data_IF_277618975715
#
_entry.id   IF_277618975715
#
_cell.length_a   1.000
_cell.length_b   1.000
_cell.length_c   1.000
_cell.angle_alpha   90.00
_cell.angle_beta   90.00
_cell.angle_gamma   90.00
#
_symmetry.space_group_name_H-M   'P 1'
#
loop_
_entity.id
_entity.type
_entity.pdbx_description
1 polymer ?
#
# COMPACT_ATOMS: atom_id res chain seq x y z
N UNK A 1 18.31 9.64 -28.14
CA UNK A 1 17.07 8.75 -28.29
C UNK A 1 17.12 8.42 -26.67
N UNK A 2 16.09 9.49 -25.80
CA UNK A 2 16.27 8.21 -24.34
C UNK A 2 15.14 7.10 -24.46
N UNK A 3 16.05 6.16 -24.47
CA UNK A 3 15.64 4.47 -24.11
C UNK A 3 14.27 4.60 -23.35
N UNK A 4 12.84 4.86 -23.68
CA UNK A 4 11.90 4.43 -22.52
C UNK A 4 12.03 3.49 -21.56
N UNK A 5 12.47 3.48 -20.99
CA UNK A 5 12.69 2.55 -19.63
C UNK A 5 11.02 2.00 -19.53
N UNK A 6 10.88 0.37 -19.87
CA UNK A 6 9.65 -0.19 -19.55
C UNK A 6 9.63 0.15 -17.86
N UNK A 7 8.39 1.02 -17.88
CA UNK A 7 6.98 1.69 -16.47
C UNK A 7 7.46 0.04 -15.34
N UNK A 8 7.62 0.21 -14.76
CA UNK A 8 7.57 -1.43 -13.71
C UNK A 8 6.28 -1.17 -13.36
N UNK A 9 5.38 -1.71 -13.69
CA UNK A 9 3.99 -2.29 -14.03
C UNK A 9 3.69 -3.48 -14.84
N UNK A 10 2.73 -4.14 -14.32
CA UNK A 10 2.12 -4.98 -15.04
C UNK A 10 0.96 -4.73 -15.46
N UNK A 11 0.85 -5.15 -16.70
CA UNK A 11 -0.62 -4.58 -17.74
C UNK A 11 -1.44 -4.68 -17.37
N UNK A 12 -1.50 -6.20 -17.00
CA UNK A 12 -2.71 -6.96 -16.69
C UNK A 12 -3.34 -7.15 -15.41
N UNK A 13 -2.43 -6.34 -14.09
CA UNK A 13 -2.65 -5.89 -12.75
C UNK A 13 -3.42 -4.51 -13.12
N UNK A 14 -2.52 -3.50 -14.14
CA UNK A 14 -3.40 -2.13 -13.86
C UNK A 14 -4.86 -2.22 -14.58
N UNK A 15 -4.71 -2.98 -15.92
CA UNK A 15 -5.70 -3.61 -16.61
C UNK A 15 -6.97 -3.60 -15.28
N UNK A 16 -7.12 -5.31 -14.16
CA UNK A 16 -8.03 -5.69 -13.23
C UNK A 16 -8.19 -4.36 -12.23
N UNK A 17 -7.41 -3.96 -11.99
CA UNK A 17 -7.83 -2.57 -11.12
C UNK A 17 -8.64 -1.41 -11.74
N UNK A 18 -8.37 -1.24 -13.21
CA UNK A 18 -8.99 -0.16 -13.62
C UNK A 18 -10.77 -0.71 -13.90
N UNK A 19 -10.76 -2.12 -14.29
CA UNK A 19 -12.06 -2.96 -14.10
C UNK A 19 -12.88 -2.80 -12.79
N UNK A 20 -12.02 -2.94 -12.09
CA UNK A 20 -12.85 -3.23 -10.52
C UNK A 20 -13.04 -1.09 -9.81
N UNK A 21 -12.52 -0.45 -10.81
CA UNK A 21 -12.80 0.90 -10.03
C UNK A 21 -14.02 1.47 -9.47
N UNK A 22 -14.95 0.61 -9.82
CA UNK A 22 -16.07 1.26 -9.21
C UNK A 22 -16.81 1.10 -8.44
N UNK A 23 -15.98 -0.13 -7.77
CA UNK A 23 -16.54 -1.03 -6.33
C UNK A 23 -15.77 -0.18 -5.41
N UNK A 24 -14.28 0.71 -5.52
CA UNK A 24 -13.88 0.95 -4.70
C UNK A 24 -14.53 1.44 -3.15
N UNK A 25 -15.00 1.91 -3.26
CA UNK A 25 -15.89 2.45 -2.21
C UNK A 25 -17.10 1.27 -1.50
N UNK A 26 -17.61 0.59 -2.34
CA UNK A 26 -18.50 -0.52 -1.86
C UNK A 26 -18.22 -1.26 -0.79
N UNK A 27 -18.75 -1.55 0.80
CA UNK A 27 -18.01 -2.09 1.80
C UNK A 27 -18.64 -3.84 1.46
N UNK A 28 -19.17 -4.40 0.30
CA UNK A 28 -19.36 -5.30 0.27
C UNK A 28 -19.11 -6.24 -1.31
N UNK A 29 -18.32 -5.39 -1.64
CA UNK A 29 -17.32 -5.71 -2.86
C UNK A 29 -16.40 -6.38 -2.66
N UNK A 30 -15.45 -7.11 -3.31
CA UNK A 30 -14.04 -7.51 -3.33
C UNK A 30 -13.28 -6.39 -2.74
N UNK A 31 -13.16 -5.39 -2.92
CA UNK A 31 -12.76 -4.10 -1.20
C UNK A 31 -12.79 -4.31 -0.22
N UNK A 32 -14.06 -5.00 0.53
CA UNK A 32 -14.42 -5.08 1.82
C UNK A 32 -13.32 -5.62 3.17
N UNK A 33 -12.62 -6.69 2.20
CA UNK A 33 -11.43 -6.50 3.35
C UNK A 33 -10.71 -5.40 3.32
N UNK A 34 -9.80 -4.27 2.38
CA UNK A 34 -9.50 -2.99 2.37
C UNK A 34 -10.21 -2.49 3.36
N UNK A 35 -11.36 -1.57 3.31
CA UNK A 35 -12.58 -1.22 4.41
C UNK A 35 -12.01 -1.54 5.58
N UNK A 36 -11.80 -3.07 6.07
CA UNK A 36 -12.21 -3.67 7.38
C UNK A 36 -10.80 -3.71 7.58
N UNK A 37 -9.65 -3.77 7.43
CA UNK A 37 -8.34 -3.71 7.63
C UNK A 37 -7.65 -2.15 7.91
N UNK A 38 -9.02 -1.09 7.08
CA UNK A 38 -8.17 0.32 7.35
C UNK A 38 -8.18 1.11 8.65
N UNK A 39 -8.89 1.08 9.16
CA UNK A 39 -8.74 1.11 10.88
C UNK A 39 -7.39 1.18 11.45
N UNK A 40 -7.28 -0.40 11.56
CA UNK A 40 -5.88 -1.04 11.56
C UNK A 40 -4.95 -0.21 11.76
N UNK A 41 -4.62 -0.65 10.36
CA UNK A 41 -3.53 0.48 9.41
C UNK A 41 -3.43 2.15 9.93
N UNK A 42 -4.50 2.79 10.04
CA UNK A 42 -4.08 4.12 10.03
C UNK A 42 -3.85 4.29 11.53
N UNK A 43 -4.64 3.58 12.10
CA UNK A 43 -4.53 3.48 13.77
C UNK A 43 -2.50 3.44 13.97
N UNK A 44 -2.07 2.34 13.38
CA UNK A 44 -0.91 2.10 13.85
C UNK A 44 0.27 3.31 13.14
N UNK A 45 0.17 3.15 11.87
CA UNK A 45 0.66 4.29 11.28
C UNK A 45 1.21 5.63 12.45
N UNK A 46 -0.44 6.06 12.97
CA UNK A 46 -0.56 6.80 13.61
C UNK A 46 -0.11 7.18 14.93
N UNK A 47 0.74 6.09 15.58
CA UNK A 47 0.74 6.00 16.72
C UNK A 47 2.34 5.80 16.64
N UNK A 48 3.21 5.28 15.30
CA UNK A 48 4.46 5.70 15.15
C UNK A 48 4.50 6.72 14.86
N UNK A 49 3.95 7.59 13.83
CA UNK A 49 4.67 8.83 12.94
C UNK A 49 2.96 9.86 13.33
N UNK A 50 3.10 10.82 14.02
CA UNK A 50 1.50 11.49 14.15
C UNK A 50 1.34 12.17 12.54
N UNK A 51 0.07 11.88 12.05
CA UNK A 51 -0.49 12.31 10.81
C UNK A 51 -0.62 13.46 10.86
N UNK A 52 -0.85 14.12 11.79
CA UNK A 52 -1.35 15.93 11.86
C UNK A 52 -0.57 16.72 11.30
N UNK A 53 -0.63 17.82 10.18
CA UNK A 53 0.28 18.34 10.14
C UNK A 53 1.33 18.30 8.87
N UNK A 54 1.57 16.68 8.51
CA UNK A 54 2.65 15.97 7.97
C UNK A 54 2.34 15.72 6.49
N UNK A 55 3.11 16.00 5.78
CA UNK A 55 2.97 15.88 4.02
C UNK A 55 2.97 14.39 3.88
N UNK A 56 2.12 13.52 3.58
CA UNK A 56 2.28 12.25 3.23
C UNK A 56 2.18 11.63 1.77
N UNK A 57 2.70 10.78 1.39
CA UNK A 57 2.32 10.32 0.26
C UNK A 57 2.07 8.74 0.28
N UNK A 58 1.09 8.30 -0.37
CA UNK A 58 0.32 7.08 -0.33
C UNK A 58 0.59 6.56 -2.11
N UNK A 59 1.44 5.88 -1.86
CA UNK A 59 2.27 4.87 -3.44
C UNK A 59 1.36 3.95 -3.58
N UNK A 60 0.54 3.55 -4.93
CA UNK A 60 -0.81 2.78 -4.84
C UNK A 60 -1.66 2.52 -4.37
N UNK A 61 -2.18 3.97 -4.67
CA UNK A 61 -3.42 4.71 -3.23
C UNK A 61 -4.97 4.03 -3.91
N UNK A 62 -4.54 3.27 -5.29
CA UNK A 62 -5.65 2.92 -5.66
C UNK A 62 -7.56 3.70 -5.37
N UNK A 63 -8.39 3.55 -5.27
CA UNK A 63 -9.47 4.23 -4.94
C UNK A 63 -9.70 5.30 -3.50
N UNK A 64 -8.12 5.47 -3.24
CA UNK A 64 -8.01 6.44 -2.19
C UNK A 64 -8.51 6.02 -0.60
N UNK A 65 -8.74 5.01 -0.47
CA UNK A 65 -9.08 4.03 1.22
C UNK A 65 -8.36 4.68 2.39
N UNK A 66 -7.25 4.74 2.16
CA UNK A 66 -6.36 5.13 2.91
C UNK A 66 -5.67 6.43 2.77
N UNK A 67 -5.66 7.04 1.43
CA UNK A 67 -5.07 8.45 1.73
C UNK A 67 -6.08 9.50 1.95
N UNK A 68 -7.81 8.98 2.02
CA UNK A 68 -8.69 9.81 2.81
C UNK A 68 -8.68 10.08 4.28
N UNK A 69 -8.19 8.31 4.75
CA UNK A 69 -8.41 8.09 6.18
C UNK A 69 -7.13 8.90 6.60
N UNK A 70 -5.99 9.03 6.54
CA UNK A 70 -5.14 9.84 6.24
C UNK A 70 -5.10 11.64 6.30
N UNK A 71 -6.24 11.90 5.30
CA UNK A 71 -5.98 13.53 5.46
C UNK A 71 -7.12 13.77 6.28
N UNK A 72 -8.59 13.10 6.47
CA UNK A 72 -9.21 13.07 7.97
C UNK A 72 -8.64 13.09 9.30
N UNK A 73 -7.34 12.53 8.88
CA UNK A 73 -6.42 12.91 10.26
C UNK A 73 -5.48 14.15 10.61
N UNK A 74 -5.56 14.73 9.73
CA UNK A 74 -5.10 15.93 9.60
C UNK A 74 -3.55 15.85 8.69
N UNK A 75 -3.22 15.47 7.99
CA UNK A 75 -2.27 15.32 7.30
C UNK A 75 -2.68 16.07 5.85
N UNK A 76 -1.64 16.43 5.41
CA UNK A 76 -1.83 16.92 3.60
C UNK A 76 -1.21 15.54 3.03
N UNK A 77 -1.92 14.89 2.07
CA UNK A 77 -2.06 13.80 1.49
C UNK A 77 -1.99 13.57 -0.33
N UNK A 78 -1.26 12.94 -0.69
CA UNK A 78 -0.66 13.20 -2.32
C UNK A 78 -0.77 11.41 -2.55
N UNK A 79 -1.90 11.13 -3.10
CA UNK A 79 -1.90 9.90 -3.46
C UNK A 79 -1.91 9.83 -4.89
N UNK A 80 -0.88 8.53 -4.93
CA UNK A 80 0.10 8.19 -6.70
C UNK A 80 -0.59 7.12 -7.22
N UNK A 81 -0.97 7.15 -8.41
CA UNK A 81 -1.29 5.43 -9.02
C UNK A 81 -1.14 5.71 -10.60
N UNK A 82 -1.11 4.53 -11.23
CA UNK A 82 -1.12 3.98 -12.76
C UNK A 82 -2.30 3.85 -12.84
N UNK A 83 -3.16 3.45 -12.26
CA UNK A 83 -5.27 3.25 -12.45
C UNK A 83 -6.14 4.42 -12.74
N UNK A 84 -6.12 5.19 -13.70
CA UNK A 84 -6.38 6.15 -14.03
C UNK A 84 -8.03 6.18 -13.55
N UNK A 85 -8.60 4.66 -13.66
CA UNK A 85 -10.46 4.77 -13.23
C UNK A 85 -10.23 4.77 -12.11
N UNK A 86 -9.16 4.33 -11.00
CA UNK A 86 -9.28 4.38 -9.63
C UNK A 86 -9.05 5.25 -8.95
N UNK A 87 -7.96 6.45 -9.75
CA UNK A 87 -7.98 7.66 -9.21
C UNK A 87 -8.83 8.53 -9.52
N UNK A 88 -9.61 8.42 -10.42
CA UNK A 88 -11.28 9.32 -10.66
C UNK A 88 -11.89 9.05 -9.86
N UNK A 89 -12.23 7.25 -9.45
CA UNK A 89 -13.17 7.34 -7.98
C UNK A 89 -12.49 7.83 -6.45
N UNK A 90 -10.91 7.96 -6.54
CA UNK A 90 -10.37 8.43 -5.49
C UNK A 90 -11.25 10.18 -5.63
N UNK A 91 -10.78 10.30 -6.73
CA UNK A 91 -11.47 12.33 -6.68
C UNK A 91 -12.40 12.60 -6.30
N UNK A 92 -13.30 11.72 -7.06
CA UNK A 92 -15.15 11.86 -6.90
C UNK A 92 -15.65 11.54 -5.76
N UNK A 93 -14.68 10.28 -4.45
CA UNK A 93 -15.06 10.37 -3.44
C UNK A 93 -14.69 11.56 -2.45
N UNK A 94 -13.31 12.03 -2.73
CA UNK A 94 -12.91 12.99 -1.72
C UNK A 94 -13.92 14.10 -2.35
N UNK A 95 -14.12 14.65 -3.01
CA UNK A 95 -14.95 15.59 -3.79
C UNK A 95 -16.27 15.80 -2.86
N UNK A 96 -17.16 14.24 -3.00
CA UNK A 96 -18.44 14.29 -2.47
C UNK A 96 -18.14 14.17 -0.74
N UNK A 97 -17.44 13.92 -0.25
CA UNK A 97 -17.46 13.25 0.97
C UNK A 97 -16.35 14.45 1.86
N UNK A 98 -15.96 15.72 1.07
CA UNK A 98 -15.62 16.85 1.56
C UNK A 98 -14.13 16.94 2.11
N UNK A 99 -13.46 15.60 1.43
CA UNK A 99 -12.46 15.51 2.55
C UNK A 99 -10.90 16.36 1.80
N UNK A 100 -10.63 17.20 3.17
CA UNK A 100 -9.86 18.53 3.62
C UNK A 100 -8.21 17.90 2.71
N UNK A 101 -7.18 18.60 2.30
CA UNK A 101 -5.91 18.19 2.32
C UNK A 101 -5.69 17.18 1.24
N UNK A 102 -6.27 16.18 0.61
CA UNK A 102 -6.03 15.21 -0.67
C UNK A 102 -6.07 15.33 -1.66
N UNK A 103 -5.43 15.30 -2.60
CA UNK A 103 -5.47 15.01 -3.81
C UNK A 103 -4.33 13.86 -4.76
N UNK A 104 -4.75 13.88 -5.64
CA UNK A 104 -4.40 12.47 -6.43
C UNK A 104 -3.77 12.77 -8.04
N UNK A 105 -2.49 11.79 -7.88
CA UNK A 105 -1.83 12.08 -9.32
C UNK A 105 -1.49 10.46 -9.92
N UNK A 106 -1.72 11.19 -11.22
CA UNK A 106 -1.36 9.46 -12.54
C UNK A 106 -0.14 9.35 -12.65
N UNK A 107 1.25 8.94 -11.28
CA UNK A 107 2.54 9.05 -11.65
C UNK A 107 2.87 7.71 -11.12
N UNK A 108 3.88 6.89 -11.77
CA UNK A 108 4.70 6.85 -11.06
C UNK A 108 5.71 6.66 -9.59
N UNK A 109 5.86 5.91 -8.67
CA UNK A 109 6.23 6.05 -7.53
C UNK A 109 8.19 6.70 -8.18
N UNK A 110 8.64 6.10 -8.97
CA UNK A 110 9.67 6.24 -9.71
C UNK A 110 9.99 7.60 -10.43
N UNK A 111 8.99 7.91 -11.17
CA UNK A 111 8.74 9.15 -11.69
C UNK A 111 8.87 10.05 -11.19
N UNK A 112 7.98 9.79 -9.87
CA UNK A 112 7.61 11.04 -8.62
C UNK A 112 8.65 11.20 -7.86
N UNK A 113 9.47 10.14 -7.78
CA UNK A 113 10.81 10.51 -7.00
C UNK A 113 12.21 11.13 -7.76
N UNK A 114 11.97 11.07 -9.16
CA UNK A 114 12.98 12.16 -9.73
C UNK A 114 12.23 13.45 -9.67
N UNK A 115 11.07 14.02 -9.85
CA UNK A 115 10.20 15.10 -9.46
C UNK A 115 10.46 15.60 -7.90
N UNK A 116 10.21 14.92 -6.89
CA UNK A 116 9.77 15.35 -5.51
C UNK A 116 10.74 14.58 -4.85
N UNK A 117 11.99 14.59 -4.93
CA UNK A 117 12.60 13.96 -3.95
C UNK A 117 13.10 14.48 -2.65
N UNK A 118 13.48 13.52 -1.62
CA UNK A 118 12.88 13.87 -0.26
C UNK A 118 11.76 14.92 0.21
N UNK A 119 10.52 14.46 -0.26
CA UNK A 119 9.66 15.65 -0.31
C UNK A 119 8.37 15.61 1.26
N UNK A 120 8.56 14.09 1.56
CA UNK A 120 7.36 13.94 2.40
C UNK A 120 8.08 13.41 3.82
N UNK A 121 7.06 13.37 4.68
CA UNK A 121 7.71 13.01 5.77
C UNK A 121 7.27 11.92 6.50
N UNK A 122 6.10 11.11 5.34
CA UNK A 122 5.70 9.79 5.52
C UNK A 122 5.27 9.58 4.26
N UNK A 123 5.59 8.14 4.12
CA UNK A 123 5.24 7.42 2.39
C UNK A 123 4.56 5.98 3.09
N UNK A 124 3.33 6.26 2.96
CA UNK A 124 2.80 4.71 2.63
C UNK A 124 2.90 3.69 1.46
N UNK A 125 3.05 2.62 1.08
CA UNK A 125 3.02 1.61 0.04
C UNK A 125 2.22 0.04 0.42
N UNK A 126 1.10 0.33 0.64
CA UNK A 126 0.25 -0.96 0.93
C UNK A 126 -0.49 -1.87 0.21
N UNK A 127 -0.46 -2.82 0.23
CA UNK A 127 -1.07 -3.92 -0.64
C UNK A 127 -0.48 -3.80 -2.48
N UNK A 128 0.88 -3.39 -2.58
CA UNK A 128 1.20 -2.81 -3.85
C UNK A 128 2.80 -3.77 -4.44
N UNK A 129 3.23 -4.35 -3.49
CA UNK A 129 4.54 -4.73 -4.01
C UNK A 129 4.35 -6.38 -4.64
N UNK A 130 3.32 -6.52 -4.34
CA UNK A 130 2.89 -7.89 -4.85
C UNK A 130 2.29 -8.15 -6.66
N UNK A 131 2.13 -6.63 -6.69
CA UNK A 131 1.75 -6.40 -8.06
C UNK A 131 2.90 -5.89 -8.90
N UNK A 132 3.58 -5.27 -8.95
CA UNK A 132 4.75 -4.52 -9.58
C UNK A 132 5.85 -5.83 -9.54
N UNK A 133 6.70 -6.08 -11.23
CA UNK A 133 7.42 -6.64 -11.75
C UNK A 133 8.66 -6.81 -10.98
N UNK A 134 9.22 -5.71 -10.46
CA UNK A 134 10.51 -5.04 -9.16
C UNK A 134 10.03 -4.58 -7.63
N UNK A 135 9.37 -4.78 -7.41
CA UNK A 135 9.34 -4.38 -6.05
C UNK A 135 10.28 -4.00 -5.32
N UNK A 136 11.92 -4.53 -5.38
CA UNK A 136 12.70 -3.27 -4.96
C UNK A 136 12.96 -2.08 -5.40
N UNK A 137 12.67 -1.75 -6.50
CA UNK A 137 12.37 -0.44 -7.77
C UNK A 137 11.49 0.26 -6.60
N UNK A 138 10.23 -0.04 -6.27
CA UNK A 138 9.38 0.80 -5.46
C UNK A 138 9.72 0.91 -3.97
N UNK A 139 10.43 0.08 -3.77
CA UNK A 139 11.10 0.76 -2.00
C UNK A 139 12.41 1.67 -2.40
N UNK A 140 12.92 1.73 -3.77
CA UNK A 140 14.20 2.40 -3.45
C UNK A 140 13.31 3.69 -3.94
N UNK A 141 12.60 3.70 -4.99
CA UNK A 141 11.47 5.29 -4.81
C UNK A 141 11.24 5.44 -3.85
N UNK A 142 10.50 4.90 -2.88
CA UNK A 142 9.59 5.51 -1.79
C UNK A 142 10.68 5.69 -0.61
N UNK A 143 12.35 5.46 -0.44
CA UNK A 143 13.36 5.70 0.27
C UNK A 143 13.72 7.42 -0.33
N UNK A 144 13.41 7.37 -2.03
CA UNK A 144 14.55 8.48 -2.57
C UNK A 144 12.74 9.54 -2.30
N UNK A 145 11.77 9.34 -1.94
CA UNK A 145 10.63 10.32 -1.65
C UNK A 145 10.41 10.70 -0.23
N UNK A 146 10.90 9.71 0.49
CA UNK A 146 10.78 10.29 2.16
C UNK A 146 11.88 10.97 2.37
N UNK A 147 11.72 12.34 3.58
CA UNK A 147 12.52 12.75 3.62
C UNK A 147 13.54 12.59 5.05
N UNK A 148 14.92 12.77 4.74
CA UNK A 148 15.83 12.05 6.06
C UNK A 148 15.10 12.25 7.26
N UNK A 149 15.07 11.12 8.36
CA UNK A 149 14.53 10.93 9.55
C UNK A 149 12.41 10.67 9.27
N UNK A 150 12.17 10.55 8.29
CA UNK A 150 10.91 10.74 7.74
C UNK A 150 10.82 8.45 7.91
N UNK A 151 9.27 8.25 7.59
CA UNK A 151 8.84 7.06 7.68
C UNK A 151 8.57 6.33 6.64
N UNK A 152 8.68 5.16 6.31
CA UNK A 152 8.08 4.72 5.66
C UNK A 152 7.33 3.37 6.02
N UNK A 153 6.41 3.19 5.83
CA UNK A 153 5.22 2.04 6.10
C UNK A 153 5.05 0.94 4.65
N UNK A 154 5.25 0.09 4.98
CA UNK A 154 4.80 -0.79 3.96
C UNK A 154 3.93 -2.25 4.47
N UNK A 155 3.13 -2.83 3.89
CA UNK A 155 2.48 -3.99 3.45
C UNK A 155 2.18 -5.09 2.11
N UNK A 156 2.36 -6.54 2.77
CA UNK A 156 2.05 -7.27 1.61
C UNK A 156 2.52 -8.50 2.08
N UNK A 157 2.03 -9.77 1.12
CA UNK A 157 1.63 -11.02 2.01
C UNK A 157 3.07 -11.68 2.06
N UNK A 158 3.19 -12.70 3.04
CA UNK A 158 4.21 -13.45 3.44
C UNK A 158 4.37 -14.66 2.45
N UNK A 159 5.92 -15.06 1.45
CA UNK A 159 5.70 -16.09 0.72
C UNK A 159 6.08 -17.29 1.89
N UNK A 160 4.79 -18.03 1.90
CA UNK A 160 5.01 -19.32 3.12
C UNK A 160 4.09 -19.88 2.55
N UNK A 161 4.05 -21.59 2.65
CA UNK A 161 2.70 -22.15 2.50
C UNK A 161 1.40 -21.97 3.48
N UNK A 162 1.87 -21.55 4.26
CA UNK A 162 0.32 -21.10 5.03
C UNK A 162 -0.02 -19.84 4.62
N UNK A 163 0.69 -18.23 3.97
CA UNK A 163 -0.05 -17.67 3.47
C UNK A 163 -0.61 -17.94 2.05
N UNK A 164 -0.04 -18.78 1.78
CA UNK A 164 -0.44 -19.55 0.05
C UNK A 164 -1.95 -20.29 0.42
N UNK A 165 -2.05 -20.93 1.90
CA UNK A 165 -3.25 -21.83 2.24
C UNK A 165 -4.18 -20.63 1.84
N UNK A 166 -4.23 -19.61 3.38
CA UNK A 166 -5.15 -18.23 3.75
C UNK A 166 -5.12 -17.94 2.65
N UNK A 167 -4.63 -16.94 1.88
CA UNK A 167 -4.83 -15.61 1.24
C UNK A 167 -4.94 -16.16 -0.35
N UNK A 168 -4.66 -17.88 -1.06
CA UNK A 168 -5.11 -18.26 -2.39
C UNK A 168 -6.42 -19.06 -2.13
N UNK A 169 -5.67 -20.42 -1.51
CA UNK A 169 -6.94 -21.32 -1.44
C UNK A 169 -8.31 -21.16 -0.38
N UNK A 170 -7.93 -20.61 0.89
CA UNK A 170 -9.09 -20.28 2.03
C UNK A 170 -9.91 -18.42 1.34
N UNK A 171 -9.46 -17.59 1.17
CA UNK A 171 -9.71 -16.63 0.26
C UNK A 171 -10.36 -16.41 -0.75
N UNK A 172 -9.55 -17.09 -1.92
CA UNK A 172 -10.26 -16.98 -3.48
C UNK A 172 -10.90 -17.91 -3.83
N UNK A 173 -10.77 -19.60 -3.31
CA UNK A 173 -11.45 -20.64 -3.78
C UNK A 173 -12.59 -20.97 -2.65
N UNK A 174 -12.38 -20.98 -1.46
CA UNK A 174 -13.53 -21.34 -0.43
C UNK A 174 -14.36 -20.29 0.23
N UNK A 175 -13.54 -19.33 0.42
CA UNK A 175 -14.45 -18.06 1.13
C UNK A 175 -14.83 -17.34 -0.10
N UNK A 176 -14.31 -17.20 -1.03
CA UNK A 176 -15.04 -16.30 -2.43
C UNK A 176 -15.14 -14.90 -1.75
N UNK A 177 -14.18 -14.85 -0.90
CA UNK A 177 -14.08 -12.87 -0.74
C UNK A 177 -12.94 -12.28 -1.48
N UNK A 178 -12.02 -13.03 -2.66
CA UNK A 178 -11.50 -12.34 -4.02
C UNK A 178 -11.67 -12.62 -4.70
N UNK A 179 -11.80 -12.58 -6.44
CA UNK A 179 -11.54 -13.03 -7.42
C UNK A 179 -10.44 -14.24 -7.24
N UNK A 180 -11.02 -15.28 -8.18
CA UNK A 180 -9.58 -15.97 -8.56
C UNK A 180 -8.47 -15.67 -9.36
N UNK A 181 -7.48 -15.75 -9.11
CA UNK A 181 -6.34 -15.16 -9.09
C UNK A 181 -6.18 -14.11 -8.97
N UNK A 182 -6.28 -13.51 -8.26
CA UNK A 182 -6.08 -12.02 -7.12
C UNK A 182 -4.69 -12.20 -7.00
N UNK A 183 -4.20 -13.41 -6.45
CA UNK A 183 -2.71 -13.06 -5.83
C UNK A 183 -2.20 -14.24 -6.58
N UNK A 184 -0.48 -14.23 -7.40
CA UNK A 184 0.36 -15.29 -7.34
C UNK A 184 1.76 -15.35 -6.26
N UNK A 185 1.53 -16.83 -5.86
CA UNK A 185 2.38 -17.56 -4.71
C UNK A 185 3.50 -16.32 -5.21
N UNK A 186 4.46 -16.40 -6.18
CA UNK A 186 5.49 -16.13 -6.46
C UNK A 186 6.24 -14.61 -6.48
N UNK A 187 5.12 -14.00 -6.31
CA UNK A 187 5.00 -12.78 -6.32
C UNK A 187 5.31 -11.80 -4.82
N UNK A 188 5.06 -13.17 -4.10
CA UNK A 188 4.83 -12.54 -2.60
C UNK A 188 6.14 -12.47 -1.66
N UNK A 189 6.18 -11.50 -0.58
CA UNK A 189 7.67 -11.15 -0.35
C UNK A 189 7.43 -11.43 1.46
N UNK A 190 8.74 -12.16 1.68
CA UNK A 190 9.03 -12.38 3.12
C UNK A 190 9.18 -11.00 3.22
N UNK A 191 9.13 -10.82 4.77
CA UNK A 191 9.62 -10.12 6.01
C UNK A 191 11.10 -9.75 5.54
N UNK A 192 12.02 -10.60 5.60
CA UNK A 192 13.69 -10.66 5.61
C UNK A 192 13.91 -10.14 3.91
N UNK A 193 13.07 -10.46 3.11
CA UNK A 193 13.39 -9.94 1.79
C UNK A 193 13.34 -8.62 1.92
N UNK A 194 12.13 -7.80 2.09
CA UNK A 194 11.55 -6.77 2.76
C UNK A 194 11.97 -5.79 3.49
N UNK A 195 12.87 -6.47 3.99
CA UNK A 195 13.78 -5.23 5.14
C UNK A 195 15.47 -5.03 4.48
N UNK A 196 15.56 -6.33 3.59
CA UNK A 196 16.86 -6.36 2.77
C UNK A 196 16.97 -5.18 1.60
N UNK A 197 15.84 -4.86 1.13
CA UNK A 197 15.34 -4.23 0.26
C UNK A 197 15.21 -2.61 0.61
N UNK A 198 14.87 -2.89 1.73
CA UNK A 198 14.66 -1.33 2.90
C UNK A 198 16.48 -1.14 3.25
N UNK A 199 17.22 -2.25 3.44
CA UNK A 199 18.51 -1.57 4.06
C UNK A 199 19.56 -1.25 3.37
N UNK A 200 19.28 -1.80 2.21
CA UNK A 200 19.53 -1.55 0.50
C UNK A 200 20.06 -0.04 0.37
N UNK A 201 18.95 0.85 0.91
CA UNK A 201 18.20 2.37 0.18
C UNK A 201 18.39 3.01 1.75
N UNK A 202 18.69 2.35 3.00
CA UNK A 202 19.14 3.27 3.92
C UNK A 202 17.70 3.51 5.00
N UNK A 203 16.82 2.84 4.68
CA UNK A 203 15.37 2.22 5.68
C UNK A 203 15.91 1.44 6.76
N UNK A 204 16.02 1.96 8.10
CA UNK A 204 15.71 0.81 8.96
C UNK A 204 14.63 0.43 9.20
N UNK A 205 14.99 -0.74 9.79
CA UNK A 205 13.49 -1.10 10.60
C UNK A 205 13.10 -1.05 11.69
N UNK A 206 11.51 -0.40 12.36
CA UNK A 206 11.35 0.51 13.34
C UNK A 206 10.35 -0.94 13.87
N UNK A 207 9.16 -1.23 13.30
CA UNK A 207 8.36 -2.34 13.45
C UNK A 207 7.97 -3.22 12.47
N UNK A 208 7.66 -4.46 13.08
CA UNK A 208 6.69 -5.23 12.44
C UNK A 208 5.66 -5.87 12.78
N UNK A 209 4.11 -6.17 12.24
CA UNK A 209 3.41 -6.56 12.68
C UNK A 209 2.58 -7.67 11.86
N UNK A 210 1.66 -8.49 12.21
CA UNK A 210 1.16 -9.16 11.40
C UNK A 210 0.00 -8.76 11.50
N UNK A 211 -0.95 -9.16 10.27
CA UNK A 211 -2.57 -8.47 9.92
C UNK A 211 -3.19 -10.14 10.18
N UNK A 212 -3.96 -10.37 11.52
CA UNK A 212 -4.60 -12.09 11.37
C UNK A 212 -6.51 -11.51 11.28
N UNK A 213 -6.36 -12.63 10.47
CA UNK A 213 -8.49 -12.31 9.96
C UNK A 213 -8.98 -13.66 10.85
N UNK A 214 -9.63 -13.50 11.56
CA UNK A 214 -10.45 -14.18 12.45
C UNK A 214 -11.52 -14.99 11.35
N UNK A 215 -12.07 -16.25 10.77
CA UNK A 215 -12.99 -16.30 9.79
C UNK A 215 -14.48 -16.69 10.38
N UNK A 216 -14.05 -17.18 11.90
CA UNK A 216 -15.61 -17.30 12.71
C UNK A 216 -16.05 -16.01 13.19
N UNK A 217 -15.36 -14.91 13.52
CA UNK A 217 -15.75 -13.68 13.74
C UNK A 217 -15.79 -12.49 12.59
N UNK A 218 -15.55 -12.96 11.52
CA UNK A 218 -14.82 -12.17 10.19
C UNK A 218 -14.32 -10.76 11.28
N UNK A 219 -13.61 -10.67 12.05
CA UNK A 219 -13.10 -9.60 12.51
C UNK A 219 -11.24 -9.71 11.74
N UNK A 220 -10.64 -8.38 11.74
CA UNK A 220 -9.23 -8.35 11.74
C UNK A 220 -8.46 -7.99 12.79
N UNK A 221 -7.26 -8.04 13.17
CA UNK A 221 -6.24 -7.48 14.29
C UNK A 221 -4.88 -7.75 13.91
N UNK A 222 -4.39 -6.37 14.82
CA UNK A 222 -2.92 -6.62 14.16
C UNK A 222 -2.22 -7.61 15.39
N UNK A 223 -0.98 -8.36 15.12
CA UNK A 223 -0.24 -9.43 16.07
C UNK A 223 0.97 -9.44 15.48
N UNK A 224 1.49 -10.45 16.44
CA UNK A 224 3.00 -10.45 15.90
C UNK A 224 3.26 -11.69 14.88
N UNK A 225 2.05 -12.19 14.94
CA UNK A 225 1.88 -13.55 13.52
C UNK A 225 2.30 -12.75 12.25
N UNK A 226 3.22 -12.98 11.64
CA UNK A 226 3.61 -12.48 10.15
C UNK A 226 3.26 -13.54 9.10
N UNK A 227 3.23 -14.49 9.49
CA UNK A 227 2.86 -15.73 8.52
C UNK A 227 2.37 -15.49 7.22
N UNK A 228 1.00 -14.59 7.75
CA UNK A 228 0.36 -14.72 6.03
C UNK A 228 0.22 -13.20 5.49
N UNK A 229 -0.21 -12.00 5.97
CA UNK A 229 0.05 -10.82 5.85
C UNK A 229 0.79 -10.01 6.99
N UNK A 230 1.46 -9.13 6.55
CA UNK A 230 2.36 -8.07 7.26
C UNK A 230 2.41 -6.96 7.05
N UNK A 231 2.68 -5.63 8.07
CA UNK A 231 2.47 -4.57 8.33
C UNK A 231 4.38 -3.92 8.30
N UNK A 232 5.33 -3.32 7.39
CA UNK A 232 6.40 -2.72 8.11
C UNK A 232 6.46 -1.61 8.09
N UNK A 233 6.98 -0.96 9.11
CA UNK A 233 7.38 -0.23 9.27
C UNK A 233 9.27 0.74 9.56
N UNK A 234 9.57 1.07 8.62
CA UNK A 234 10.81 1.71 8.55
C UNK A 234 11.25 3.23 8.76
N UNK A 235 12.62 3.83 9.00
CA UNK A 235 12.81 5.13 9.08
C UNK A 235 14.09 5.04 8.35
N UNK A 236 13.88 6.22 7.49
CA UNK A 236 15.10 6.66 6.88
C UNK A 236 16.10 6.95 7.84
N UNK A 237 17.07 6.76 7.44
CA UNK A 237 19.03 7.32 8.39
C UNK A 237 18.73 8.65 8.24
N UNK A 238 18.77 9.76 9.18
CA UNK A 238 19.01 11.09 9.26
C UNK A 238 20.24 11.60 8.84
N UNK A 239 21.02 10.73 7.79
CA UNK A 239 22.39 11.13 6.84
C UNK A 239 22.29 12.18 6.03
#
# INVERSE_FOLDING_TARGET
MQTLKSRNVDPAELAKFSDLAHHWWDKTSEFAPLHAINPLRLDWINSLASLSGKRVLDVGCGGGILADAMARKGATVLGADLATKSLKVAQLHALEAQTPNVSYREISAEDLALEQPASFDIVTCMEMLEHVPDPQSIVTACAALVKPGGWVFFSTLNRNGRAFLQAIVGAEYVLGMLPRGTHEYAKFITPSELATFGRKVGLEIQAIRGLEHNPLTKRYKLSSDTRVNYLLATQKTAI
#
